data_IF_831247212128
#
_entry.id   IF_831247212128
#
_cell.length_a   1.000
_cell.length_b   1.000
_cell.length_c   1.000
_cell.angle_alpha   90.00
_cell.angle_beta   90.00
_cell.angle_gamma   90.00
#
_symmetry.space_group_name_H-M   'P 1'
#
loop_
_entity.id
_entity.type
_entity.pdbx_description
1 polymer ?
#
# COMPACT_ATOMS: atom_id res chain seq x y z
N UNK A 1 -9.42 1.12 13.72
CA UNK A 1 -8.40 -0.25 12.53
C UNK A 1 -6.89 -0.41 13.73
N UNK A 2 -6.36 0.19 13.82
CA UNK A 2 -4.80 0.04 14.45
C UNK A 2 -5.45 -0.47 16.13
N UNK A 3 -6.23 0.00 16.80
CA UNK A 3 -6.77 -0.99 17.74
C UNK A 3 -7.02 -2.44 17.65
N UNK A 4 -7.54 -2.90 16.73
CA UNK A 4 -8.11 -4.21 16.44
C UNK A 4 -7.35 -4.71 15.94
N UNK A 5 -5.47 -4.54 15.43
CA UNK A 5 -4.35 -5.39 14.68
C UNK A 5 -3.28 -4.90 15.61
N UNK A 6 -3.53 -4.30 17.16
CA UNK A 6 -2.24 -4.17 17.73
C UNK A 6 -1.21 -5.18 17.85
N UNK A 7 -1.55 -5.96 18.08
CA UNK A 7 -0.72 -7.20 18.07
C UNK A 7 -0.13 -7.74 16.97
N UNK A 8 -0.84 -7.50 16.32
CA UNK A 8 -0.46 -7.99 14.54
C UNK A 8 0.36 -7.26 13.48
N UNK A 9 0.67 -5.91 14.25
CA UNK A 9 1.14 -4.84 13.02
C UNK A 9 2.02 -4.69 13.08
N UNK A 10 3.16 -4.13 11.98
CA UNK A 10 4.66 -4.34 12.32
C UNK A 10 5.23 -5.77 11.64
N UNK A 11 4.24 -6.66 12.37
CA UNK A 11 4.69 -7.94 12.34
C UNK A 11 4.10 -8.63 11.08
N UNK A 12 3.08 -8.81 11.09
CA UNK A 12 2.14 -9.83 10.03
C UNK A 12 1.36 -9.12 9.27
N UNK A 13 0.55 -7.96 10.05
CA UNK A 13 0.59 -6.74 9.34
C UNK A 13 0.51 -5.54 9.06
N UNK A 14 0.51 -4.79 7.70
CA UNK A 14 0.39 -3.19 7.58
C UNK A 14 -0.90 -3.00 7.45
N UNK A 15 -1.37 -1.79 8.25
CA UNK A 15 -2.78 -0.93 8.10
C UNK A 15 -2.29 0.13 7.69
N UNK A 16 -3.47 1.38 6.92
CA UNK A 16 -3.50 2.68 6.96
C UNK A 16 -4.82 2.79 6.39
N UNK A 17 -5.90 3.30 7.47
CA UNK A 17 -7.58 3.27 7.15
C UNK A 17 -7.48 2.39 6.85
N UNK A 18 -8.28 2.25 5.72
CA UNK A 18 -8.81 0.96 4.94
C UNK A 18 -7.92 0.16 4.29
N UNK A 19 -7.14 0.72 4.08
CA UNK A 19 -5.65 -0.69 2.93
C UNK A 19 -5.46 -1.12 3.74
N UNK A 20 -4.77 -2.24 4.18
CA UNK A 20 -4.16 -3.69 4.59
C UNK A 20 -3.69 -4.46 4.03
N UNK A 21 -2.20 -4.59 4.11
CA UNK A 21 -1.24 -5.56 3.61
C UNK A 21 -1.07 -6.62 5.00
N UNK A 22 -1.25 -8.16 4.33
CA UNK A 22 -0.67 -8.67 5.13
C UNK A 22 0.78 -9.26 4.26
N UNK A 23 1.73 -9.77 5.39
CA UNK A 23 3.15 -10.00 4.61
C UNK A 23 3.81 -10.97 5.78
N UNK A 24 4.62 -12.05 4.95
CA UNK A 24 5.34 -12.85 5.37
C UNK A 24 6.35 -13.60 5.03
N UNK A 25 7.54 -13.88 5.67
CA UNK A 25 8.95 -14.68 5.16
C UNK A 25 8.08 -15.56 4.07
N UNK A 26 7.26 -17.24 4.26
CA UNK A 26 7.50 -17.98 3.84
C UNK A 26 5.80 -18.45 3.71
N UNK A 27 5.32 -19.39 2.76
CA UNK A 27 3.99 -19.24 2.29
C UNK A 27 3.31 -20.12 3.66
N UNK A 28 3.86 -21.36 4.39
CA UNK A 28 3.24 -21.67 5.58
C UNK A 28 2.61 -20.56 6.61
N UNK A 29 3.91 -19.64 7.02
CA UNK A 29 3.17 -18.98 7.89
C UNK A 29 2.37 -17.51 7.33
N UNK A 30 2.38 -17.85 6.11
CA UNK A 30 1.25 -16.61 5.76
C UNK A 30 0.01 -17.27 5.67
N UNK A 31 0.24 -18.17 5.54
CA UNK A 31 -1.28 -19.12 5.54
C UNK A 31 -2.21 -18.84 6.96
N UNK A 32 -0.59 -19.36 8.20
CA UNK A 32 -1.58 -18.79 9.50
C UNK A 32 -1.80 -17.42 9.26
N UNK A 33 -0.93 -16.20 9.14
CA UNK A 33 -1.50 -15.31 9.67
C UNK A 33 -3.01 -14.26 9.38
N UNK A 34 -2.94 -14.92 7.39
CA UNK A 34 -4.52 -14.73 6.67
C UNK A 34 -4.96 -15.67 7.32
N UNK A 35 -5.37 -16.77 8.18
CA UNK A 35 -6.30 -17.37 9.09
C UNK A 35 -6.50 -16.19 10.44
N UNK A 36 -5.77 -15.97 11.05
CA UNK A 36 -5.74 -15.13 12.05
C UNK A 36 -6.31 -13.74 11.50
N UNK A 37 -6.11 -13.23 10.53
CA UNK A 37 -6.21 -12.06 9.92
C UNK A 37 -7.84 -12.27 9.89
N UNK A 38 -8.44 -13.01 8.71
CA UNK A 38 -9.34 -13.49 8.81
C UNK A 38 -10.34 -13.76 9.79
N UNK A 39 -9.96 -14.27 10.91
CA UNK A 39 -10.68 -14.57 12.24
C UNK A 39 -11.12 -13.37 12.85
N UNK A 40 -10.00 -12.56 13.04
CA UNK A 40 -9.73 -11.12 13.37
C UNK A 40 -11.12 -10.17 12.75
N UNK A 41 -11.07 -10.36 11.32
CA UNK A 41 -11.84 -8.79 10.37
C UNK A 41 -13.37 -9.81 10.73
N UNK A 42 -13.83 -11.21 10.84
CA UNK A 42 -15.00 -11.74 11.21
C UNK A 42 -15.17 -11.66 13.00
N UNK A 43 -14.46 -11.27 13.64
CA UNK A 43 -15.27 -11.04 15.26
C UNK A 43 -15.25 -9.64 14.93
N UNK A 44 -14.76 -8.65 14.41
CA UNK A 44 -14.96 -7.26 14.85
C UNK A 44 -15.90 -7.12 13.08
N UNK A 45 -16.65 -7.98 12.64
CA UNK A 45 -17.66 -7.72 11.56
C UNK A 45 -17.18 -6.72 10.51
N UNK A 46 -15.84 -6.89 10.01
CA UNK A 46 -15.30 -6.11 9.02
C UNK A 46 -15.22 -6.82 8.21
N UNK A 47 -15.83 -6.19 6.83
CA UNK A 47 -15.41 -6.78 5.22
C UNK A 47 -14.60 -6.41 4.38
N UNK A 48 -14.41 -7.37 3.63
CA UNK A 48 -13.07 -6.92 2.82
C UNK A 48 -13.82 -7.34 1.41
N UNK A 49 -13.63 -6.36 0.32
CA UNK A 49 -14.06 -6.08 -1.16
C UNK A 49 -13.51 -7.15 -2.14
N UNK A 50 -13.63 -8.50 -2.32
CA UNK A 50 -13.42 -9.44 -2.93
C UNK A 50 -12.28 -8.75 -4.09
N UNK A 51 -13.34 -7.93 -5.00
CA UNK A 51 -12.93 -7.38 -6.01
C UNK A 51 -11.40 -6.43 -6.20
N UNK A 52 -11.53 -6.11 -4.95
CA UNK A 52 -10.45 -5.19 -4.67
C UNK A 52 -9.06 -6.27 -3.81
N UNK A 53 -9.25 -7.72 -3.56
CA UNK A 53 -8.50 -7.77 -2.67
C UNK A 53 -7.33 -8.65 -3.86
N UNK A 54 -6.15 -8.79 -3.47
CA UNK A 54 -4.91 -9.46 -4.32
C UNK A 54 -4.47 -10.83 -3.04
N UNK A 55 -4.11 -11.57 -3.42
CA UNK A 55 -3.70 -12.80 -2.72
C UNK A 55 -2.61 -13.34 -3.61
N UNK A 56 -2.00 -13.94 -2.80
CA UNK A 56 -0.50 -14.77 -2.83
C UNK A 56 0.55 -13.94 -3.94
N UNK A 57 0.68 -12.93 -3.79
CA UNK A 57 1.97 -12.23 -4.67
C UNK A 57 2.87 -12.19 -4.58
N UNK A 58 4.13 -12.02 -4.53
CA UNK A 58 5.59 -11.40 -4.29
C UNK A 58 5.39 -9.94 -4.24
N UNK A 59 4.67 -9.36 -4.76
CA UNK A 59 4.72 -8.17 -4.92
C UNK A 59 3.28 -7.56 -5.29
N UNK A 60 2.85 -5.90 -4.39
CA UNK A 60 2.01 -5.98 -4.77
C UNK A 60 1.57 -4.37 -4.51
N UNK A 61 0.71 -3.34 -5.11
CA UNK A 61 0.05 -2.03 -5.25
C UNK A 61 -0.50 -1.58 -3.76
N UNK A 62 0.33 -1.13 -3.68
CA UNK A 62 -0.58 0.17 -1.84
C UNK A 62 -0.13 1.09 -1.78
N UNK A 63 -1.04 2.30 -2.12
CA UNK A 63 -0.81 3.73 -1.79
C UNK A 63 0.08 4.32 -2.65
N UNK A 64 -0.08 3.96 -3.86
CA UNK A 64 0.97 4.45 -4.79
C UNK A 64 1.92 3.99 -4.69
N UNK A 65 2.75 3.05 -4.18
CA UNK A 65 4.17 2.70 -3.74
C UNK A 65 3.74 0.83 -4.41
N UNK A 66 4.41 0.57 -4.92
CA UNK A 66 5.08 -1.32 -5.09
C UNK A 66 5.63 -1.54 -3.70
N UNK A 67 5.43 -2.40 -3.27
CA UNK A 67 5.89 -3.46 -2.25
C UNK A 67 6.41 -4.40 -2.66
N UNK A 68 7.77 -4.88 -2.23
CA UNK A 68 7.99 -6.41 -2.97
C UNK A 68 9.07 -6.82 -1.84
N UNK A 69 9.83 -8.05 -1.83
CA UNK A 69 10.77 -8.41 -1.33
C UNK A 69 12.13 -8.04 -1.79
N UNK A 70 12.14 -6.57 -2.34
CA UNK A 70 13.55 -5.79 -2.81
C UNK A 70 13.05 -4.28 -1.98
N UNK A 71 11.96 -4.27 -1.25
CA UNK A 71 11.67 -3.21 -0.74
C UNK A 71 10.33 -2.30 -1.27
N UNK A 72 9.99 -0.93 -0.87
CA UNK A 72 8.94 -0.11 -1.41
C UNK A 72 9.71 0.63 -2.74
N UNK A 73 8.70 -0.01 -4.39
CA UNK A 73 9.34 1.03 -5.19
C UNK A 73 8.37 1.92 -5.45
N UNK A 74 8.62 3.09 -6.19
CA UNK A 74 7.16 3.65 -7.37
C UNK A 74 6.22 3.05 -7.68
N UNK A 75 5.32 3.23 -7.98
CA UNK A 75 4.11 2.87 -8.84
C UNK A 75 4.43 3.00 -10.23
N UNK A 76 5.11 2.53 -11.48
CA UNK A 76 5.61 3.15 -12.51
C UNK A 76 4.33 3.86 -13.18
N UNK A 77 3.18 3.82 -12.82
CA UNK A 77 1.86 4.45 -13.13
C UNK A 77 1.69 6.14 -12.95
N UNK A 78 2.80 6.28 -11.13
CA UNK A 78 2.76 7.57 -10.65
C UNK A 78 3.58 8.19 -11.72
N UNK A 79 5.19 7.62 -11.84
CA UNK A 79 5.74 8.11 -12.61
C UNK A 79 5.24 8.83 -13.74
N UNK A 80 4.58 7.73 -14.58
CA UNK A 80 4.19 8.24 -16.01
C UNK A 80 3.33 9.35 -15.79
N UNK A 81 2.47 9.42 -14.60
CA UNK A 81 1.62 10.65 -14.14
C UNK A 81 2.12 11.64 -14.12
N UNK A 82 3.24 11.79 -13.64
CA UNK A 82 4.13 13.13 -13.52
C UNK A 82 4.69 13.10 -15.03
N UNK A 83 5.50 12.34 -16.03
CA UNK A 83 6.16 12.78 -16.68
C UNK A 83 5.45 13.26 -18.23
N UNK A 84 4.29 12.45 -18.03
CA UNK A 84 3.16 13.64 -18.73
C UNK A 84 2.60 14.49 -18.39
N UNK A 85 3.02 15.38 -17.34
CA UNK A 85 1.86 16.38 -16.68
C UNK A 85 2.87 17.60 -17.62
N UNK A 86 1.55 18.10 -18.57
CA UNK A 86 1.68 19.15 -19.43
C UNK A 86 2.97 20.50 -18.68
N UNK A 87 3.50 21.54 -19.40
CA UNK A 87 4.34 22.25 -18.53
C UNK A 87 3.51 23.18 -17.62
N UNK A 88 3.65 23.88 -16.53
CA UNK A 88 2.40 24.34 -15.60
C UNK A 88 2.20 25.76 -16.23
N UNK A 89 1.24 26.64 -16.55
CA UNK A 89 1.15 28.03 -16.67
C UNK A 89 0.64 28.83 -15.60
N UNK A 90 0.30 27.82 -14.69
CA UNK A 90 -0.54 28.68 -13.63
C UNK A 90 0.27 28.25 -11.86
N UNK A 91 0.36 29.38 -11.02
CA UNK A 91 0.69 29.56 -10.02
C UNK A 91 0.23 27.95 -9.89
N UNK A 92 -0.76 27.84 -9.65
CA UNK A 92 -2.19 26.35 -8.79
C UNK A 92 -1.39 25.43 -9.76
N UNK A 93 -0.95 25.46 -10.49
CA UNK A 93 -0.38 24.40 -11.45
C UNK A 93 0.93 23.73 -11.32
N UNK A 94 1.42 24.60 -10.65
CA UNK A 94 3.27 24.85 -10.45
C UNK A 94 2.95 24.24 -8.56
N UNK A 95 1.77 24.70 -7.97
CA UNK A 95 2.12 24.26 -6.22
C UNK A 95 1.66 22.79 -6.57
N UNK A 96 0.58 22.44 -7.60
CA UNK A 96 0.11 21.22 -7.76
C UNK A 96 0.98 19.98 -7.74
N UNK A 97 1.63 20.84 -9.44
CA UNK A 97 2.95 19.86 -9.78
C UNK A 97 4.34 19.15 -8.53
N UNK A 98 4.43 20.58 -7.70
CA UNK A 98 5.56 20.40 -6.83
C UNK A 98 4.83 19.20 -6.03
N UNK A 99 3.42 19.07 -5.32
CA UNK A 99 3.01 18.48 -4.61
C UNK A 99 2.98 16.66 -5.13
N UNK A 100 3.31 16.92 -6.48
CA UNK A 100 3.03 15.38 -6.79
C UNK A 100 4.30 14.92 -6.54
N UNK A 101 5.77 15.94 -6.71
CA UNK A 101 7.23 15.52 -6.56
C UNK A 101 7.29 15.70 -5.70
N UNK A 102 6.78 16.27 -4.61
CA UNK A 102 6.88 16.06 -3.32
C UNK A 102 6.31 14.77 -2.60
N UNK A 103 5.49 13.92 -3.07
CA UNK A 103 5.01 12.65 -2.85
C UNK A 103 6.14 11.40 -3.22
N UNK A 104 6.56 11.63 -3.86
CA UNK A 104 7.71 10.85 -4.30
C UNK A 104 9.22 11.44 -4.18
N UNK A 105 9.61 12.38 -3.27
CA UNK A 105 10.97 12.95 -3.36
C UNK A 105 11.88 12.08 -2.64
N UNK A 106 11.71 11.16 -1.71
CA UNK A 106 12.12 9.90 -1.36
C UNK A 106 12.91 8.99 -2.57
N UNK A 107 12.39 8.80 -3.92
CA UNK A 107 12.98 8.35 -4.77
C UNK A 107 14.10 9.65 -6.03
N UNK A 108 13.99 10.46 -5.51
CA UNK A 108 14.52 11.51 -6.25
C UNK A 108 15.86 11.61 -5.29
N UNK A 109 16.88 11.63 -6.35
CA UNK A 109 18.40 12.49 -5.92
C UNK A 109 18.75 13.32 -6.28
#
# INVERSE_FOLDING_TARGET
>A
MVSLFNDMMHKEIEVYVDDMIAKSQNEGGHIQNLRKLFQRLRKYQLKLNPAKCTFAVTSGKLLGFVASKRGIDIDPDKVKAIQNFPPPQTQKEVRGFLGRLNYISRFIS
#
